data_IF_155974504815
#
_entry.id   IF_155974504815
#
_cell.length_a   1.000
_cell.length_b   1.000
_cell.length_c   1.000
_cell.angle_alpha   90.00
_cell.angle_beta   90.00
_cell.angle_gamma   90.00
#
_symmetry.space_group_name_H-M   'P 1'
#
loop_
_entity.id
_entity.type
_entity.pdbx_description
1 polymer ?
#
# COMPACT_ATOMS: atom_id res chain seq x y z
N UNK A 1 16.88 1.36 10.77
CA UNK A 1 17.48 -0.31 11.82
C UNK A 1 16.19 -1.02 10.94
N UNK A 2 16.54 -1.56 10.05
CA UNK A 2 15.84 -2.96 9.08
C UNK A 2 16.97 -3.80 8.54
N UNK A 3 18.10 -3.43 8.62
CA UNK A 3 19.13 -4.13 7.84
C UNK A 3 19.58 -5.66 8.44
N UNK A 4 19.22 -5.65 9.42
CA UNK A 4 20.01 -7.17 10.25
C UNK A 4 19.61 -8.39 10.09
N UNK A 5 18.35 -8.53 9.26
CA UNK A 5 17.40 -9.65 8.29
C UNK A 5 17.70 -10.23 7.49
N UNK A 6 18.87 -10.62 7.02
CA UNK A 6 18.84 -11.58 6.21
C UNK A 6 17.82 -12.15 5.58
N UNK A 7 17.03 -12.57 5.94
CA UNK A 7 15.29 -13.00 5.35
C UNK A 7 14.56 -11.82 5.04
N UNK A 8 14.57 -10.91 5.50
CA UNK A 8 13.80 -9.78 4.87
C UNK A 8 14.29 -8.81 3.60
N UNK A 9 16.03 -9.60 3.50
CA UNK A 9 16.85 -8.96 2.29
C UNK A 9 16.44 -9.93 0.66
N UNK A 10 16.58 -11.21 1.46
CA UNK A 10 16.39 -11.95 0.39
C UNK A 10 14.60 -12.37 -0.16
N UNK A 11 14.12 -11.90 0.69
CA UNK A 11 12.32 -12.22 0.71
C UNK A 11 12.07 -10.44 0.01
N UNK A 12 12.92 -9.50 -0.07
CA UNK A 12 12.98 -8.37 -1.50
C UNK A 12 11.80 -7.31 -0.69
N UNK A 13 11.34 -7.58 0.65
CA UNK A 13 9.87 -7.08 1.40
C UNK A 13 9.94 -5.86 1.38
N UNK A 14 9.25 -5.28 1.24
CA UNK A 14 9.09 -3.11 1.32
C UNK A 14 7.80 -3.16 1.85
N UNK A 15 8.36 -2.37 3.77
CA UNK A 15 6.94 -1.45 4.10
C UNK A 15 6.95 -0.38 3.31
N UNK A 16 5.56 -0.23 3.41
CA UNK A 16 4.66 0.84 2.56
C UNK A 16 4.11 1.78 3.85
N UNK A 17 4.05 2.68 3.62
CA UNK A 17 2.96 3.42 4.61
C UNK A 17 2.93 4.92 4.42
N UNK A 18 1.54 4.82 4.51
CA UNK A 18 0.96 6.50 4.00
C UNK A 18 -0.42 6.59 4.25
N UNK A 19 -0.70 7.93 4.16
CA UNK A 19 -2.33 8.11 4.85
C UNK A 19 -2.59 9.58 3.77
N UNK A 20 -4.02 9.44 3.86
CA UNK A 20 -4.93 10.81 2.93
C UNK A 20 -5.95 10.93 4.03
N UNK A 21 -6.09 12.61 3.35
CA UNK A 21 -7.36 13.07 4.39
C UNK A 21 -8.33 13.92 3.26
N UNK A 22 -9.67 13.64 3.35
CA UNK A 22 -10.58 14.38 2.59
C UNK A 22 -11.41 14.86 3.54
N UNK A 23 -11.74 16.07 3.38
CA UNK A 23 -12.03 17.07 4.24
C UNK A 23 -13.35 17.76 2.64
N UNK A 24 -14.44 17.70 3.55
CA UNK A 24 -15.97 17.99 2.70
C UNK A 24 -16.59 19.31 3.24
N UNK A 25 -16.68 20.05 3.08
CA UNK A 25 -17.29 21.41 3.41
C UNK A 25 -18.99 21.15 3.01
N UNK A 26 -19.54 20.89 2.42
CA UNK A 26 -21.01 20.72 2.07
C UNK A 26 -21.67 19.77 3.11
N UNK A 27 -21.28 18.78 3.73
CA UNK A 27 -22.10 17.88 4.68
C UNK A 27 -21.26 17.80 6.46
N UNK A 28 -20.73 18.77 6.55
CA UNK A 28 -18.79 19.29 7.43
C UNK A 28 -18.59 17.40 7.44
N UNK A 29 -17.85 16.88 6.43
CA UNK A 29 -17.35 15.19 6.43
C UNK A 29 -16.19 15.02 6.54
N UNK A 30 -15.24 14.84 7.61
CA UNK A 30 -13.81 14.83 7.51
C UNK A 30 -13.74 13.31 7.89
N UNK A 31 -12.32 13.13 6.79
CA UNK A 31 -12.20 11.47 6.75
C UNK A 31 -10.33 11.57 6.68
N UNK A 32 -10.04 10.87 7.90
CA UNK A 32 -8.57 10.91 7.64
C UNK A 32 -8.17 8.96 7.58
N UNK A 33 -7.35 8.87 6.83
CA UNK A 33 -7.06 7.48 6.75
C UNK A 33 -5.37 7.16 6.86
N UNK A 34 -4.66 6.18 7.51
CA UNK A 34 -3.64 6.03 7.80
C UNK A 34 -3.57 4.73 6.92
N UNK A 35 -2.54 4.05 6.35
CA UNK A 35 -2.16 2.84 6.04
C UNK A 35 -0.71 2.26 6.15
N UNK A 36 -0.55 1.39 6.27
CA UNK A 36 0.72 0.59 6.98
C UNK A 36 0.33 -0.95 6.31
N UNK A 37 1.53 -0.86 5.36
CA UNK A 37 1.45 -2.46 4.63
C UNK A 37 2.52 -2.44 3.61
N UNK A 38 2.53 -3.88 3.69
CA UNK A 38 3.94 -5.03 3.54
C UNK A 38 3.49 -5.12 1.78
N UNK A 39 4.91 -4.92 1.31
CA UNK A 39 4.88 -5.08 -0.31
C UNK A 39 5.78 -6.19 -0.98
N UNK A 40 5.66 -7.40 -1.44
CA UNK A 40 6.21 -8.05 -2.10
C UNK A 40 6.80 -7.80 -3.91
N UNK A 41 7.45 -8.06 -4.11
CA UNK A 41 8.25 -8.04 -5.30
C UNK A 41 8.30 -9.40 -6.01
N UNK A 42 7.86 -10.18 -6.46
CA UNK A 42 8.41 -11.05 -7.37
C UNK A 42 8.76 -11.40 -8.11
N UNK A 43 10.08 -11.53 -9.21
CA UNK A 43 10.44 -11.52 -10.38
C UNK A 43 9.45 -13.15 -11.16
N UNK A 44 8.87 -12.37 -12.22
CA UNK A 44 8.10 -13.81 -13.32
C UNK A 44 9.66 -13.52 -14.08
N UNK A 45 9.78 -13.05 -14.23
CA UNK A 45 11.23 -13.10 -15.53
C UNK A 45 11.97 -11.77 -15.81
N UNK A 46 12.41 -11.98 -17.13
CA UNK A 46 13.55 -10.72 -17.41
C UNK A 46 12.73 -9.73 -17.09
N UNK A 47 11.58 -9.62 -17.76
CA UNK A 47 11.14 -8.25 -18.03
C UNK A 47 9.91 -7.57 -17.09
N UNK A 48 9.10 -8.82 -16.22
CA UNK A 48 7.76 -8.64 -15.30
C UNK A 48 7.88 -9.04 -14.27
N UNK A 49 7.38 -8.18 -13.22
CA UNK A 49 7.75 -8.07 -12.02
C UNK A 49 6.39 -7.85 -11.07
N UNK A 50 5.60 -9.13 -10.67
CA UNK A 50 4.51 -9.37 -9.98
C UNK A 50 4.59 -8.28 -8.43
N UNK A 51 4.01 -7.37 -8.29
CA UNK A 51 3.50 -6.93 -6.75
C UNK A 51 2.82 -7.28 -5.94
N UNK A 52 3.23 -7.89 -5.37
CA UNK A 52 1.59 -8.17 -3.99
C UNK A 52 1.61 -7.28 -2.64
N UNK A 53 0.90 -6.91 -2.49
CA UNK A 53 0.60 -5.41 -1.50
C UNK A 53 -0.04 -6.53 -0.91
N UNK A 54 0.01 -5.79 1.04
CA UNK A 54 -1.01 -6.31 1.98
C UNK A 54 -1.00 -5.21 2.61
N UNK A 55 -1.98 -3.84 3.00
CA UNK A 55 -2.27 -2.84 3.68
C UNK A 55 -3.07 -3.20 4.85
N UNK A 56 -2.78 -2.96 5.58
CA UNK A 56 -4.01 -2.64 6.75
C UNK A 56 -3.66 -1.11 6.84
N UNK A 57 -5.30 -0.81 6.95
CA UNK A 57 -5.80 0.71 6.69
C UNK A 57 -6.72 1.00 7.79
N UNK A 58 -6.56 1.98 8.84
CA UNK A 58 -7.11 2.44 9.71
C UNK A 58 -7.46 4.02 9.55
N UNK A 59 -8.92 4.32 9.62
CA UNK A 59 -9.63 5.43 9.18
C UNK A 59 -10.10 5.77 9.86
N UNK A 60 -10.43 7.40 10.22
CA UNK A 60 -11.12 8.12 11.20
C UNK A 60 -12.55 9.13 9.99
N UNK A 61 -13.63 8.82 10.77
CA UNK A 61 -14.52 9.71 9.76
C UNK A 61 -15.51 10.18 10.98
N UNK A 62 -16.06 11.91 10.87
CA UNK A 62 -16.63 12.35 11.04
C UNK A 62 -18.02 11.57 11.63
N UNK A 63 -18.25 10.62 10.69
CA UNK A 63 -19.81 9.86 10.93
C UNK A 63 -19.80 8.76 10.83
N UNK A 64 -18.46 7.69 11.21
CA UNK A 64 -18.14 6.88 11.91
C UNK A 64 -16.82 6.84 12.62
N UNK A 65 -16.81 6.56 13.93
CA UNK A 65 -15.40 6.69 14.54
C UNK A 65 -14.86 4.97 14.26
N UNK A 66 -13.89 5.83 13.94
CA UNK A 66 -12.61 4.28 13.42
C UNK A 66 -13.05 2.94 13.07
N UNK A 67 -12.82 3.28 11.86
CA UNK A 67 -12.64 1.68 10.88
C UNK A 67 -11.13 1.22 10.29
N UNK A 68 -11.15 0.22 11.02
CA UNK A 68 -9.98 -0.85 10.75
C UNK A 68 -10.27 -1.64 9.15
N UNK A 69 -9.30 -1.61 7.95
CA UNK A 69 -9.61 -2.79 7.24
C UNK A 69 -8.49 -3.36 6.63
N UNK A 70 -8.08 -4.41 6.14
CA UNK A 70 -7.73 -4.73 4.89
C UNK A 70 -7.35 -4.57 3.54
N UNK A 71 -6.65 -4.42 2.84
CA UNK A 71 -6.53 -4.12 1.55
C UNK A 71 -5.27 -5.20 1.09
N UNK A 72 -5.54 -5.59 -0.26
CA UNK A 72 -5.08 -6.58 -0.77
C UNK A 72 -4.81 -5.64 -1.98
N UNK A 73 -3.41 -5.76 -2.67
CA UNK A 73 -3.22 -5.37 -4.22
C UNK A 73 -2.29 -6.72 -4.91
N UNK A 74 -2.74 -6.65 -6.05
CA UNK A 74 -1.78 -7.55 -7.28
C UNK A 74 -1.48 -6.64 -8.14
N UNK A 75 -0.33 -6.47 -8.89
CA UNK A 75 0.31 -5.31 -9.34
C UNK A 75 0.95 -6.09 -10.36
N UNK A 76 1.03 -6.18 -11.69
CA UNK A 76 2.26 -6.81 -13.05
C UNK A 76 2.60 -5.53 -13.72
N UNK A 77 4.10 -5.24 -13.23
CA UNK A 77 4.71 -4.35 -13.34
C UNK A 77 5.40 -4.44 -14.75
N UNK A 78 5.38 -3.97 -16.03
CA UNK A 78 6.63 -4.44 -17.25
C UNK A 78 7.80 -3.52 -17.02
N UNK A 79 8.92 -3.62 -16.78
CA UNK A 79 9.77 -2.72 -16.86
C UNK A 79 10.39 -2.08 -17.67
N UNK A 80 9.73 -2.39 -19.14
CA UNK A 80 10.60 -2.00 -20.49
C UNK A 80 8.85 -1.15 -20.80
N UNK A 81 7.77 -1.01 -20.52
CA UNK A 81 6.64 -0.22 -20.67
C UNK A 81 6.08 0.17 -19.20
N UNK A 82 6.86 1.48 -19.71
CA UNK A 82 6.77 2.56 -18.33
C UNK A 82 5.16 3.26 -18.36
N UNK A 83 4.14 1.97 -19.19
CA UNK A 83 2.64 3.15 -18.37
C UNK A 83 2.48 2.00 -17.32
N UNK A 84 2.29 3.01 -16.73
CA UNK A 84 1.28 3.24 -15.21
C UNK A 84 -0.01 3.53 -15.85
N UNK A 85 -0.88 2.39 -15.69
CA UNK A 85 -2.01 2.63 -15.89
C UNK A 85 -2.84 2.84 -14.70
N UNK A 86 -3.21 3.84 -14.16
CA UNK A 86 -4.07 3.93 -13.07
C UNK A 86 -5.47 4.38 -13.36
#
# INVERSE_FOLDING_TARGET
>A
MLNSIPLVKLLQLRAAAGGGFLWVQENNFRYEEAFLGLERIFKLGVRRRLRLGMYYVAANSSRNPFGSSFKFSIDIIDTWKRNWDF
#
